data_IF_731007328701
#
_entry.id   IF_731007328701
#
_cell.length_a   1.000
_cell.length_b   1.000
_cell.length_c   1.000
_cell.angle_alpha   90.00
_cell.angle_beta   90.00
_cell.angle_gamma   90.00
#
_symmetry.space_group_name_H-M   'P 1'
#
loop_
_entity.id
_entity.type
_entity.pdbx_description
1 polymer ?
#
# COMPACT_ATOMS: atom_id res chain seq x y z
N UNK A 1 -11.15 -8.91 17.29
CA UNK A 1 -12.53 -9.55 16.59
C UNK A 1 -12.26 -9.60 14.86
N UNK A 2 -11.34 -10.74 14.63
CA UNK A 2 -10.91 -10.86 13.37
C UNK A 2 -11.67 -12.31 13.67
N UNK A 3 -11.72 -12.96 12.07
CA UNK A 3 -12.76 -14.37 12.15
C UNK A 3 -13.76 -14.10 12.46
N UNK A 4 -15.12 -13.31 12.02
CA UNK A 4 -16.17 -13.57 12.41
C UNK A 4 -17.25 -13.12 11.44
N UNK A 5 -18.73 -12.56 11.58
CA UNK A 5 -19.46 -12.65 10.67
C UNK A 5 -20.13 -11.17 10.65
N UNK A 6 -19.38 -10.29 11.86
CA UNK A 6 -19.61 -8.89 11.88
C UNK A 6 -19.94 -7.85 10.62
N UNK A 7 -21.21 -7.70 10.44
CA UNK A 7 -21.53 -6.15 9.90
C UNK A 7 -21.42 -4.88 10.17
N UNK A 8 -21.21 -4.76 11.45
CA UNK A 8 -20.62 -3.78 12.02
C UNK A 8 -19.80 -3.36 13.17
N UNK A 9 -19.38 -2.70 13.76
CA UNK A 9 -18.38 -2.50 15.18
C UNK A 9 -19.52 -1.64 16.01
N UNK A 10 -19.39 -1.66 17.02
CA UNK A 10 -20.50 -0.59 18.19
C UNK A 10 -19.19 0.17 18.11
N UNK A 11 -20.21 1.32 18.51
CA UNK A 11 -19.74 2.99 18.98
C UNK A 11 -18.71 2.71 20.17
N UNK A 12 -18.87 1.82 20.88
CA UNK A 12 -18.56 1.80 22.31
C UNK A 12 -16.88 0.92 21.91
N UNK A 13 -16.33 0.52 20.93
CA UNK A 13 -15.00 0.23 20.28
C UNK A 13 -14.29 1.47 20.94
N UNK A 14 -14.53 3.19 20.88
CA UNK A 14 -13.73 4.02 20.94
C UNK A 14 -13.46 4.26 22.38
N UNK A 15 -14.22 3.43 23.31
CA UNK A 15 -13.77 3.13 24.54
C UNK A 15 -12.49 1.88 25.00
N UNK A 16 -12.36 1.68 24.22
CA UNK A 16 -10.96 1.05 23.89
C UNK A 16 -9.24 1.65 24.25
N UNK A 17 -9.10 2.84 24.42
CA UNK A 17 -8.09 3.38 24.41
C UNK A 17 -7.15 3.15 24.78
N UNK A 18 -6.50 2.23 25.32
CA UNK A 18 -5.45 1.58 26.05
C UNK A 18 -5.22 0.30 24.63
N UNK A 19 -5.66 -0.05 23.89
CA UNK A 19 -5.16 -1.02 23.00
C UNK A 19 -4.01 -0.38 22.12
N UNK A 20 -3.29 -1.37 21.63
CA UNK A 20 -1.57 -0.99 20.63
C UNK A 20 -2.62 -1.45 19.71
N UNK A 21 -2.96 -2.51 19.26
CA UNK A 21 -3.26 -3.07 18.42
C UNK A 21 -4.72 -3.61 17.52
N UNK A 22 -5.58 -3.29 16.96
CA UNK A 22 -6.93 -3.83 16.59
C UNK A 22 -6.97 -4.72 15.32
N UNK A 23 -7.21 -6.01 15.46
CA UNK A 23 -7.65 -6.95 14.60
C UNK A 23 -9.19 -6.86 14.23
N UNK A 24 -9.88 -6.56 13.30
CA UNK A 24 -11.14 -6.61 12.50
C UNK A 24 -11.07 -7.86 11.32
N UNK A 25 -9.93 -7.96 10.99
CA UNK A 25 -10.36 -8.95 9.76
C UNK A 25 -11.12 -9.87 9.39
N UNK A 26 -11.19 -10.55 8.02
CA UNK A 26 -12.51 -11.22 7.92
C UNK A 26 -13.92 -11.22 8.64
N UNK A 27 -14.37 -9.99 8.30
CA UNK A 27 -15.55 -9.97 8.83
C UNK A 27 -16.68 -9.62 7.42
N UNK A 28 -17.92 -9.12 7.79
CA UNK A 28 -18.74 -8.48 6.47
C UNK A 28 -18.60 -7.24 6.80
N UNK A 29 -17.66 -6.10 7.68
CA UNK A 29 -17.75 -4.60 8.20
C UNK A 29 -17.90 -4.00 6.65
N UNK A 30 -18.91 -2.86 6.43
CA UNK A 30 -19.11 -2.01 4.91
C UNK A 30 -18.62 -0.94 5.37
N UNK A 31 -18.42 -0.60 7.19
CA UNK A 31 -18.25 0.87 7.10
C UNK A 31 -17.20 0.52 8.90
N UNK A 32 -16.63 1.35 9.66
CA UNK A 32 -16.27 2.00 10.69
C UNK A 32 -16.91 3.07 11.13
N UNK A 33 -17.20 2.83 12.77
CA UNK A 33 -17.96 3.60 13.79
C UNK A 33 -16.79 4.94 13.59
N UNK A 34 -16.92 6.23 13.60
CA UNK A 34 -16.15 7.33 13.99
C UNK A 34 -15.07 7.18 15.32
N UNK A 35 -15.58 6.60 16.21
CA UNK A 35 -15.36 6.32 17.47
C UNK A 35 -14.59 5.30 17.35
N UNK A 36 -13.73 4.42 16.09
CA UNK A 36 -12.26 3.94 15.69
C UNK A 36 -11.17 4.80 15.86
N UNK A 37 -11.54 6.14 15.79
CA UNK A 37 -10.49 7.29 15.78
C UNK A 37 -10.03 7.38 16.87
N UNK A 38 -10.99 7.41 18.45
CA UNK A 38 -10.34 7.55 19.21
C UNK A 38 -9.18 6.49 20.12
N UNK A 39 -9.14 5.31 19.71
CA UNK A 39 -7.89 4.62 19.43
C UNK A 39 -6.70 5.12 18.83
N UNK A 40 -6.53 6.61 20.19
CA UNK A 40 -4.91 6.91 19.52
C UNK A 40 -3.78 6.75 19.64
N UNK A 41 -3.56 5.06 20.41
CA UNK A 41 -2.60 4.51 20.73
C UNK A 41 -2.25 3.59 20.29
N UNK A 42 -3.16 3.10 19.13
CA UNK A 42 -2.70 2.37 17.88
C UNK A 42 -1.93 2.30 16.68
N UNK A 43 -0.80 1.03 17.39
CA UNK A 43 0.31 0.86 16.31
C UNK A 43 0.20 0.24 15.13
N UNK A 44 -0.85 -0.94 15.41
CA UNK A 44 -1.30 -1.85 14.40
C UNK A 44 -3.04 -1.90 14.14
N UNK A 45 -3.21 -1.41 12.99
CA UNK A 45 -4.56 -1.53 12.26
C UNK A 45 -4.96 -2.64 11.49
N UNK A 46 -5.22 -3.85 11.42
CA UNK A 46 -5.60 -4.61 10.39
C UNK A 46 -7.36 -5.08 10.46
N UNK A 47 -7.61 -4.83 9.03
CA UNK A 47 -8.76 -4.64 8.86
C UNK A 47 -9.00 -5.61 7.33
N UNK A 48 -8.38 -6.39 6.82
CA UNK A 48 -8.38 -7.86 5.80
C UNK A 48 -9.60 -8.15 5.07
N UNK A 49 -9.97 -8.05 4.44
CA UNK A 49 -11.14 -9.41 3.51
C UNK A 49 -12.24 -8.31 4.56
N UNK A 50 -13.09 -7.72 4.28
CA UNK A 50 -13.90 -7.18 4.97
C UNK A 50 -14.68 -6.23 3.31
N UNK A 51 -15.99 -5.80 3.45
CA UNK A 51 -16.27 -4.44 2.16
C UNK A 51 -16.42 -3.21 2.41
N UNK A 52 -15.49 -2.86 2.80
CA UNK A 52 -15.38 -1.58 3.36
C UNK A 52 -14.59 -0.42 1.88
N UNK A 53 -15.95 0.51 2.02
CA UNK A 53 -15.59 1.46 0.24
C UNK A 53 -14.82 2.63 1.04
N UNK A 54 -15.07 2.36 1.76
CA UNK A 54 -14.72 4.05 2.53
C UNK A 54 -14.01 4.24 4.18
N UNK A 55 -13.41 4.76 5.00
CA UNK A 55 -13.15 5.13 6.29
C UNK A 55 -13.94 6.44 6.84
N UNK A 56 -13.89 6.14 7.78
CA UNK A 56 -14.37 7.60 8.66
C UNK A 56 -13.44 8.44 8.67
N UNK A 57 -13.63 9.99 8.98
CA UNK A 57 -12.70 11.03 8.72
C UNK A 57 -11.60 10.96 9.62
N UNK A 58 -11.85 10.40 11.00
CA UNK A 58 -11.63 10.17 12.32
C UNK A 58 -10.33 9.21 12.36
N UNK A 59 -10.37 8.43 11.33
CA UNK A 59 -8.76 7.32 11.18
C UNK A 59 -7.98 8.42 11.34
N UNK A 60 -8.01 9.74 10.46
CA UNK A 60 -6.68 10.55 10.86
C UNK A 60 -6.38 11.37 11.83
N UNK A 61 -6.80 10.52 13.12
CA UNK A 61 -6.49 10.60 14.61
C UNK A 61 -5.01 9.86 15.05
N UNK A 62 -5.34 8.15 14.03
CA UNK A 62 -4.52 7.61 14.56
C UNK A 62 -2.63 7.48 14.17
N UNK A 63 -2.59 8.39 14.72
CA UNK A 63 -1.01 9.19 13.97
C UNK A 63 0.22 8.23 14.20
N UNK A 64 0.12 7.30 15.10
CA UNK A 64 1.15 6.35 15.94
C UNK A 64 1.20 5.07 15.03
N UNK A 65 0.34 4.73 13.83
CA UNK A 65 0.19 3.79 13.24
C UNK A 65 1.44 3.55 12.30
N UNK A 66 1.66 2.21 12.81
CA UNK A 66 2.93 1.62 12.09
C UNK A 66 2.68 0.94 10.95
N UNK A 67 1.86 -0.25 11.43
CA UNK A 67 1.47 -1.27 10.45
C UNK A 67 0.20 -0.85 10.16
N UNK A 68 -0.63 -0.43 9.11
CA UNK A 68 -2.04 -0.68 8.65
C UNK A 68 -2.31 -1.62 6.98
N UNK A 69 -3.14 -2.20 7.11
CA UNK A 69 -4.08 -2.79 6.14
C UNK A 69 -4.83 -3.03 6.23
N UNK A 70 -5.70 -2.63 4.90
CA UNK A 70 -7.09 -2.61 4.64
C UNK A 70 -7.16 -3.64 3.29
N UNK A 71 -6.40 -4.43 2.93
CA UNK A 71 -6.33 -6.05 1.80
C UNK A 71 -7.75 -6.48 1.78
N UNK A 72 -7.76 -6.63 0.51
CA UNK A 72 -9.72 -7.47 0.27
C UNK A 72 -10.71 -6.94 0.67
N UNK A 73 -10.99 -5.30 0.30
CA UNK A 73 -12.33 -4.67 0.78
C UNK A 73 -12.38 -4.16 -1.14
N UNK A 74 -13.35 -2.82 -0.57
CA UNK A 74 -13.67 -2.50 -1.66
C UNK A 74 -13.08 -0.64 -2.27
N UNK A 75 -12.45 -0.82 -1.68
CA UNK A 75 -11.70 0.51 -1.88
C UNK A 75 -10.98 0.76 -3.12
N UNK A 76 -11.71 2.38 -3.76
CA UNK A 76 -11.47 2.74 -5.05
C UNK A 76 -10.30 3.76 -5.06
N UNK A 77 -9.86 4.21 -3.75
CA UNK A 77 -8.49 5.47 -3.66
C UNK A 77 -8.37 5.20 -2.76
N UNK A 78 -6.69 5.39 -2.07
CA UNK A 78 -6.49 5.57 -1.06
C UNK A 78 -7.16 6.50 0.06
N UNK A 79 -7.51 6.22 1.04
CA UNK A 79 -8.41 7.39 1.52
C UNK A 79 -7.41 8.35 2.78
N UNK A 80 -7.90 9.57 2.18
CA UNK A 80 -6.92 10.74 2.81
C UNK A 80 -6.25 10.59 4.33
N UNK A 81 -7.58 10.31 4.95
CA UNK A 81 -6.73 9.59 7.09
C UNK A 81 -5.37 8.90 6.80
N UNK A 82 -5.33 8.00 5.67
CA UNK A 82 -4.08 7.69 5.65
C UNK A 82 -3.02 8.27 5.55
N UNK A 83 -3.34 8.96 4.67
CA UNK A 83 -2.13 9.87 4.37
C UNK A 83 -1.43 10.97 5.00
N UNK A 84 -2.29 11.00 6.25
CA UNK A 84 -1.87 11.58 7.67
C UNK A 84 -0.76 10.46 8.70
N UNK A 85 -0.28 10.09 8.40
CA UNK A 85 0.34 8.60 9.16
C UNK A 85 1.13 8.59 9.27
N UNK A 86 2.33 9.69 9.39
CA UNK A 86 3.41 9.74 8.84
C UNK A 86 4.37 8.90 9.59
N UNK A 87 3.76 8.19 10.73
CA UNK A 87 4.99 6.70 11.00
C UNK A 87 4.67 5.61 10.60
N UNK A 88 3.98 5.54 9.42
CA UNK A 88 3.44 4.51 9.07
C UNK A 88 4.74 3.70 8.26
N UNK A 89 4.77 1.92 8.35
CA UNK A 89 5.83 1.55 7.87
C UNK A 89 5.51 0.39 7.04
N UNK A 90 4.42 -0.28 7.04
CA UNK A 90 4.10 -0.91 6.03
C UNK A 90 2.36 -0.66 5.83
N UNK A 91 2.14 -0.66 4.80
CA UNK A 91 0.93 -0.14 3.98
C UNK A 91 0.16 -1.29 3.19
N UNK A 92 -0.69 -1.87 3.24
CA UNK A 92 -1.06 -3.06 2.84
C UNK A 92 -2.81 -3.16 2.05
N UNK A 93 -2.70 -2.69 0.61
CA UNK A 93 -3.91 -2.26 -0.07
C UNK A 93 -4.21 -3.33 -0.92
N UNK A 94 -3.97 -4.70 -1.21
CA UNK A 94 -3.79 -5.78 -2.01
C UNK A 94 -5.20 -6.24 -2.15
N UNK A 95 -5.58 -6.22 -3.35
CA UNK A 95 -6.88 -6.91 -3.71
C UNK A 95 -8.16 -6.07 -3.19
N UNK A 96 -7.71 -4.75 -3.76
CA UNK A 96 -9.05 -3.62 -3.93
C UNK A 96 -9.09 -2.94 -5.52
N UNK A 97 -9.90 -1.65 -5.76
CA UNK A 97 -9.88 -1.04 -7.06
C UNK A 97 -9.60 0.32 -6.81
N UNK A 98 -8.52 0.21 -6.32
CA UNK A 98 -7.68 1.57 -6.68
C UNK A 98 -7.28 1.97 -8.14
N UNK A 99 -7.53 3.23 -8.56
CA UNK A 99 -7.44 3.04 -10.02
C UNK A 99 -6.12 4.76 -10.03
N UNK A 100 -5.43 5.20 -8.47
CA UNK A 100 -4.40 5.74 -8.53
C UNK A 100 -3.31 6.23 -7.47
N UNK A 101 -2.15 6.30 -7.18
CA UNK A 101 -1.82 6.77 -6.07
C UNK A 101 -1.89 8.53 -5.89
N UNK A 102 -2.03 9.19 -5.01
CA UNK A 102 -2.23 10.85 -4.64
C UNK A 102 -1.07 10.94 -4.57
N UNK A 103 -0.39 11.95 -4.72
CA UNK A 103 0.59 13.11 -4.42
C UNK A 103 0.92 13.14 -3.34
N UNK A 104 0.19 13.14 -2.31
CA UNK A 104 0.39 13.41 -0.67
C UNK A 104 0.77 11.81 -0.29
N UNK A 105 0.78 10.72 -0.97
CA UNK A 105 1.76 9.85 -0.49
C UNK A 105 3.15 9.68 -0.13
N UNK A 106 3.78 10.61 -0.64
CA UNK A 106 4.82 11.35 0.12
C UNK A 106 5.14 11.82 1.46
N UNK A 107 3.83 11.95 1.89
CA UNK A 107 3.35 12.39 3.70
C UNK A 107 4.30 11.09 4.40
N UNK A 108 4.04 9.90 3.84
CA UNK A 108 4.39 8.65 4.40
C UNK A 108 5.98 8.44 4.43
N UNK A 109 6.46 8.93 4.50
CA UNK A 109 8.06 8.82 4.43
C UNK A 109 9.11 8.16 5.29
N UNK A 110 7.77 7.63 6.12
CA UNK A 110 8.40 6.01 7.34
C UNK A 110 8.40 5.22 6.48
N UNK A 111 7.31 4.82 5.21
CA UNK A 111 7.45 4.04 4.84
C UNK A 111 8.54 2.97 4.42
N UNK A 112 8.38 1.80 4.86
CA UNK A 112 9.29 0.42 4.05
C UNK A 112 8.69 -0.52 3.23
N UNK A 113 7.53 -1.01 3.69
CA UNK A 113 6.86 -1.79 2.70
C UNK A 113 5.47 -0.81 1.88
N UNK A 114 5.17 -0.62 0.65
CA UNK A 114 3.86 -1.05 0.30
C UNK A 114 3.78 -1.57 -0.50
N UNK A 115 2.63 -3.01 -0.09
CA UNK A 115 1.57 -3.59 -1.34
C UNK A 115 0.27 -3.22 -1.83
N UNK A 116 0.42 -3.10 -3.12
CA UNK A 116 -0.71 -2.59 -4.26
C UNK A 116 -1.39 -3.47 -5.04
N UNK A 117 -0.86 -4.66 -4.61
CA UNK A 117 -0.83 -5.62 -5.43
C UNK A 117 -2.97 -5.94 -5.93
N UNK A 118 -2.88 -6.67 -7.35
CA UNK A 118 -4.34 -6.67 -7.03
C UNK A 118 -5.35 -5.61 -7.60
N UNK A 119 -4.94 -4.51 -8.25
CA UNK A 119 -5.51 -3.39 -8.13
C UNK A 119 -5.96 -3.06 -9.79
N UNK A 120 -6.21 -1.33 -9.83
CA UNK A 120 -6.80 -1.14 -11.17
C UNK A 120 -5.54 -0.13 -11.38
N UNK A 121 -4.69 0.64 -10.96
CA UNK A 121 -3.40 1.31 -11.27
C UNK A 121 -3.13 0.99 -12.39
N UNK A 122 -3.60 1.95 -13.33
CA UNK A 122 -2.74 2.16 -14.77
C UNK A 122 -1.83 3.24 -15.04
N UNK A 123 -1.22 4.04 -14.30
CA UNK A 123 0.02 4.73 -14.12
C UNK A 123 0.72 4.58 -12.62
N UNK A 124 1.59 4.81 -12.47
CA UNK A 124 2.21 4.31 -11.36
C UNK A 124 3.08 5.91 -11.36
N UNK A 125 2.43 6.54 -10.04
CA UNK A 125 2.67 7.94 -9.66
C UNK A 125 4.35 8.03 -9.16
N UNK A 126 4.88 9.21 -10.37
CA UNK A 126 6.30 9.45 -10.02
C UNK A 126 6.42 9.81 -7.92
N UNK A 127 5.62 10.49 -7.62
CA UNK A 127 6.09 10.81 -6.29
C UNK A 127 6.17 9.73 -5.17
N UNK A 128 5.76 8.61 -5.71
CA UNK A 128 6.12 7.25 -4.99
C UNK A 128 7.50 7.10 -4.87
N UNK A 129 8.47 7.53 -5.55
CA UNK A 129 9.73 7.71 -5.97
C UNK A 129 10.02 8.51 -4.40
N UNK A 130 9.83 9.39 -3.66
CA UNK A 130 10.11 10.49 -2.77
C UNK A 130 10.47 9.15 -1.36
N UNK A 131 9.31 8.50 -1.18
CA UNK A 131 9.45 7.56 -0.46
C UNK A 131 10.46 6.43 -0.39
N UNK A 132 12.19 7.43 0.28
CA UNK A 132 13.38 6.77 0.06
C UNK A 132 13.98 5.64 0.67
N UNK A 133 12.57 5.81 1.74
CA UNK A 133 13.02 4.39 2.85
C UNK A 133 12.45 3.17 2.40
N UNK A 134 11.65 3.31 1.38
CA UNK A 134 11.08 1.86 0.84
C UNK A 134 12.18 0.59 0.72
N UNK A 135 11.46 -0.37 0.68
CA UNK A 135 12.31 -1.67 0.79
C UNK A 135 11.73 -3.00 -0.53
N UNK A 136 10.21 -2.32 -0.24
CA UNK A 136 9.80 -3.44 -0.91
C UNK A 136 8.17 -2.22 -1.30
N UNK A 137 8.43 -2.68 -2.99
CA UNK A 137 6.94 -2.10 -3.37
C UNK A 137 6.37 -2.73 -4.41
N UNK A 138 5.59 -3.32 -4.34
CA UNK A 138 4.84 -4.65 -4.79
C UNK A 138 3.07 -3.94 -5.17
N UNK A 139 3.33 -4.16 -6.96
CA UNK A 139 2.32 -3.83 -7.94
C UNK A 139 1.39 -4.58 -8.82
N UNK A 140 2.08 -5.68 -8.61
CA UNK A 140 1.62 -6.82 -9.20
C UNK A 140 0.47 -7.03 -9.73
N UNK A 141 -0.26 -7.60 -10.81
CA UNK A 141 -1.54 -7.80 -11.24
C UNK A 141 -2.40 -6.31 -11.25
N UNK A 142 -1.93 -5.22 -11.84
CA UNK A 142 -2.63 -4.30 -12.17
C UNK A 142 -2.57 -3.92 -13.29
N UNK A 143 -3.29 -2.63 -14.08
CA UNK A 143 -3.11 -1.96 -15.82
C UNK A 143 -1.81 -1.42 -15.71
N UNK A 144 -0.85 -1.53 -14.91
CA UNK A 144 0.37 -0.17 -15.55
C UNK A 144 1.06 -0.59 -17.07
N UNK A 145 0.95 0.82 -17.35
CA UNK A 145 1.53 0.69 -18.79
C UNK A 145 3.19 1.30 -18.91
N UNK A 146 3.48 1.92 -18.12
CA UNK A 146 4.74 2.23 -17.76
C UNK A 146 5.62 2.32 -16.04
N UNK A 147 6.56 2.53 -15.94
CA UNK A 147 7.52 2.84 -14.44
C UNK A 147 7.66 4.04 -15.21
N UNK A 148 7.95 5.23 -14.25
CA UNK A 148 8.54 6.36 -14.05
C UNK A 148 10.22 6.72 -13.48
N UNK A 149 10.54 6.81 -14.97
CA UNK A 149 12.33 7.14 -14.42
C UNK A 149 12.68 7.61 -12.92
N UNK A 150 11.83 7.99 -12.38
CA UNK A 150 12.05 8.50 -11.12
C UNK A 150 12.39 7.46 -10.18
N UNK A 151 11.80 6.01 -10.42
CA UNK A 151 11.79 4.79 -9.74
C UNK A 151 13.18 4.69 -9.31
N UNK A 152 14.24 5.71 -9.63
CA UNK A 152 15.72 4.99 -9.55
C UNK A 152 15.92 5.97 -7.96
N UNK A 153 15.17 6.38 -7.63
CA UNK A 153 15.43 7.59 -6.22
C UNK A 153 15.50 6.74 -5.35
N UNK A 154 14.46 5.45 -5.23
CA UNK A 154 14.91 4.61 -4.46
C UNK A 154 15.60 3.46 -4.03
N UNK A 155 16.50 4.41 -3.39
CA UNK A 155 18.12 3.45 -3.32
C UNK A 155 17.96 2.53 -2.36
N UNK A 156 17.06 2.10 -1.91
CA UNK A 156 16.82 1.54 -0.71
C UNK A 156 16.04 0.36 -0.78
N UNK A 157 15.91 0.06 -2.17
CA UNK A 157 14.56 -0.57 -2.67
C UNK A 157 15.06 -2.19 -2.84
N UNK A 158 14.74 -3.24 -1.91
CA UNK A 158 15.57 -4.51 -2.79
C UNK A 158 14.38 -5.24 -3.75
N UNK A 159 13.40 -5.16 -2.97
CA UNK A 159 12.48 -5.71 -3.88
C UNK A 159 11.41 -5.16 -4.75
N UNK A 160 11.13 -5.16 -5.67
CA UNK A 160 10.12 -4.61 -7.12
C UNK A 160 9.27 -5.91 -7.33
N UNK A 161 8.29 -5.84 -7.44
CA UNK A 161 7.34 -6.69 -8.03
C UNK A 161 6.46 -5.81 -9.00
N UNK A 162 6.40 -5.85 -10.18
CA UNK A 162 5.67 -5.28 -11.04
C UNK A 162 5.40 -6.22 -12.59
N UNK A 163 5.11 -7.39 -11.97
CA UNK A 163 4.55 -8.25 -12.77
C UNK A 163 3.06 -8.38 -12.77
N UNK A 164 2.04 -9.41 -14.06
CA UNK A 164 1.31 -9.12 -13.89
C UNK A 164 0.38 -7.64 -14.49
N UNK A 165 1.31 -6.67 -15.73
CA UNK A 165 1.16 -5.63 -15.95
C UNK A 165 1.27 -5.48 -17.40
N UNK A 166 0.66 -4.31 -17.87
CA UNK A 166 0.98 -3.94 -19.53
C UNK A 166 2.14 -3.10 -19.73
N UNK A 167 3.01 -3.49 -19.37
CA UNK A 167 4.06 -2.67 -19.80
C UNK A 167 5.27 -3.15 -21.36
N UNK A 168 5.15 -2.09 -21.44
CA UNK A 168 5.83 -2.48 -23.17
C UNK A 168 7.66 -2.51 -22.87
N UNK A 169 7.96 -1.30 -21.97
CA UNK A 169 9.62 -0.94 -21.99
C UNK A 169 9.50 -0.85 -19.94
N UNK A 170 10.50 -0.77 -19.78
CA UNK A 170 11.23 -0.53 -17.87
C UNK A 170 12.42 0.52 -18.79
N UNK A 171 12.30 1.87 -17.81
CA UNK A 171 13.39 2.73 -17.76
C UNK A 171 14.54 2.36 -17.40
N UNK A 172 16.08 2.65 -18.06
CA UNK A 172 17.23 2.16 -17.77
C UNK A 172 17.47 2.61 -16.58
N UNK A 173 16.82 3.63 -15.87
CA UNK A 173 16.96 4.63 -14.59
C UNK A 173 16.76 3.11 -13.33
N UNK A 174 16.11 2.25 -13.44
CA UNK A 174 15.99 0.24 -12.62
C UNK A 174 17.77 0.29 -12.53
N UNK A 175 18.54 0.40 -13.70
CA UNK A 175 19.77 0.04 -13.25
C UNK A 175 20.66 0.55 -12.28
N UNK A 176 20.43 1.78 -11.75
CA UNK A 176 21.25 2.62 -10.69
C UNK A 176 20.51 2.05 -9.08
N UNK A 177 19.42 1.22 -9.22
CA UNK A 177 18.74 0.18 -8.01
C UNK A 177 19.95 -0.31 -7.28
N UNK A 178 21.15 -0.21 -6.98
CA UNK A 178 21.69 -1.15 -6.53
C UNK A 178 22.02 -1.95 -5.10
N UNK A 179 20.71 -1.75 -4.49
CA UNK A 179 20.44 -2.55 -3.40
C UNK A 179 19.30 -3.79 -3.80
N UNK A 180 18.22 -3.41 -5.21
CA UNK A 180 17.46 -4.28 -6.01
C UNK A 180 18.13 -5.64 -5.87
N UNK A 181 17.35 -6.76 -5.39
CA UNK A 181 17.75 -7.88 -5.05
C UNK A 181 17.03 -8.89 -5.85
N UNK A 182 15.22 -8.76 -6.36
CA UNK A 182 14.85 -8.92 -6.52
C UNK A 182 13.53 -8.24 -7.67
N UNK A 183 13.47 -8.45 -8.80
CA UNK A 183 12.46 -7.74 -9.69
C UNK A 183 11.62 -9.12 -10.58
N UNK A 184 10.44 -8.72 -9.82
CA UNK A 184 9.74 -9.56 -10.80
C UNK A 184 8.96 -8.66 -11.80
N UNK A 185 9.18 -9.47 -13.46
CA UNK A 185 8.71 -8.61 -14.66
C UNK A 185 7.78 -9.85 -15.39
N UNK A 186 7.41 -10.76 -15.17
CA UNK A 186 6.63 -11.83 -15.84
C UNK A 186 5.46 -11.25 -15.97
N UNK A 187 4.60 -12.06 -17.38
CA UNK A 187 3.15 -11.77 -17.61
C UNK A 187 3.03 -9.99 -17.75
N UNK A 188 4.04 -9.49 -18.44
CA UNK A 188 4.24 -8.43 -19.26
C UNK A 188 3.94 -8.03 -20.98
N UNK A 189 4.04 -6.93 -21.23
CA UNK A 189 4.36 -6.56 -23.13
C UNK A 189 5.68 -6.60 -23.26
N UNK A 190 6.29 -6.69 -22.78
CA UNK A 190 8.23 -6.46 -22.67
C UNK A 190 8.97 -6.71 -24.14
N UNK A 191 9.28 -5.86 -25.14
CA UNK A 191 10.26 -6.51 -26.05
C UNK A 191 11.81 -6.89 -25.60
N UNK A 192 12.12 -5.89 -24.45
CA UNK A 192 13.54 -6.17 -24.40
C UNK A 192 14.01 -5.59 -22.89
N UNK A 193 14.95 -6.57 -22.19
CA UNK A 193 15.28 -5.23 -20.73
C UNK A 193 16.70 -4.37 -21.40
N UNK A 194 16.38 -3.50 -20.67
CA UNK A 194 17.59 -2.33 -20.39
C UNK A 194 19.16 -3.22 -20.42
N UNK A 195 20.11 -3.01 -20.84
CA UNK A 195 21.32 -3.79 -20.90
C UNK A 195 22.08 -3.37 -19.63
N UNK A 196 22.21 -2.35 -18.55
CA UNK A 196 22.39 -2.34 -17.44
C UNK A 196 21.15 -2.64 -15.91
N UNK A 197 20.87 -3.87 -16.30
CA UNK A 197 20.47 -4.28 -15.12
C UNK A 197 21.41 -4.70 -13.94
N UNK A 198 20.64 -4.24 -12.98
CA UNK A 198 21.29 -4.93 -11.50
C UNK A 198 21.87 -6.59 -11.58
N UNK A 199 22.60 -7.51 -10.87
CA UNK A 199 23.03 -8.64 -10.81
C UNK A 199 21.92 -9.00 -9.78
N UNK A 200 20.55 -9.84 -10.56
CA UNK A 200 19.31 -9.81 -10.08
C UNK A 200 18.89 -11.91 -10.16
N UNK A 201 18.10 -11.88 -9.13
CA UNK A 201 17.72 -13.19 -9.13
C UNK A 201 16.18 -12.55 -10.13
N UNK A 202 16.05 -12.47 -11.35
CA UNK A 202 15.20 -12.61 -12.33
C UNK A 202 13.84 -14.06 -12.24
#
# INVERSE_FOLDING_TARGET
MSYNNLDSIPIDIGNLINFNTLNLSSNNLTTLPSETGNLTKLTGFYITDNKLSSLPKEIENLIDLKEFTLSRNNMTQIPNAVLNMTHLTGLYLTKNYLTNIPDEIINLASLKTIDLSDNKLNTLNPEIANLTKLYSLKLENNDLSSVPPEISKLTNLKELNIADNNLTSIPKEIGSLKNLSTLYLHSNKLKSIPPDMPDLNI
#
